data_IF_985201275511
#
_entry.id   IF_985201275511
#
_cell.length_a   1.000
_cell.length_b   1.000
_cell.length_c   1.000
_cell.angle_alpha   90.00
_cell.angle_beta   90.00
_cell.angle_gamma   90.00
#
_symmetry.space_group_name_H-M   'P 1'
#
loop_
_entity.id
_entity.type
_entity.pdbx_description
1 polymer ?
#
# COMPACT_ATOMS: atom_id res chain seq x y z
N UNK A 1 52.41 -46.07 3.98
CA UNK A 1 51.53 -45.57 4.61
C UNK A 1 51.11 -44.93 5.07
N UNK A 2 52.07 -43.50 5.55
CA UNK A 2 51.39 -42.20 6.22
C UNK A 2 51.24 -41.12 5.19
N UNK A 3 51.06 -41.42 4.34
CA UNK A 3 50.44 -40.13 3.16
C UNK A 3 49.12 -40.28 2.67
N UNK A 4 48.39 -41.35 2.71
CA UNK A 4 47.02 -41.73 2.50
C UNK A 4 45.69 -40.63 4.14
N UNK A 5 46.86 -41.14 4.96
CA UNK A 5 45.87 -40.80 5.78
C UNK A 5 45.91 -39.43 6.13
N UNK A 6 46.48 -38.48 5.49
CA UNK A 6 46.74 -37.04 5.49
C UNK A 6 45.69 -36.20 4.24
N UNK A 7 45.30 -37.30 3.30
CA UNK A 7 44.35 -36.75 2.23
C UNK A 7 42.66 -37.33 2.63
N UNK A 8 42.33 -37.85 3.92
CA UNK A 8 41.63 -38.59 4.51
C UNK A 8 40.85 -36.86 5.06
N UNK A 9 41.67 -36.21 6.01
CA UNK A 9 41.67 -35.22 6.95
C UNK A 9 41.22 -33.98 6.23
N UNK A 10 41.54 -33.78 4.96
CA UNK A 10 41.50 -32.17 4.11
C UNK A 10 39.52 -33.06 3.80
N UNK A 11 38.80 -33.65 2.98
CA UNK A 11 38.09 -34.09 2.58
C UNK A 11 37.10 -33.67 3.52
N UNK A 12 36.98 -33.82 4.77
CA UNK A 12 36.02 -33.74 6.05
C UNK A 12 35.72 -32.56 6.51
N UNK A 13 36.81 -31.36 6.41
CA UNK A 13 36.09 -30.21 6.77
C UNK A 13 35.54 -29.38 5.46
N UNK A 14 35.55 -29.65 4.35
CA UNK A 14 34.84 -28.91 3.02
C UNK A 14 33.50 -29.38 3.16
N UNK A 15 32.79 -29.94 4.20
CA UNK A 15 31.17 -30.46 3.83
C UNK A 15 30.33 -29.97 5.22
N UNK A 16 31.24 -29.16 5.81
CA UNK A 16 30.47 -28.81 7.34
C UNK A 16 30.30 -27.06 7.11
N UNK A 17 30.51 -26.42 6.01
CA UNK A 17 30.54 -24.62 5.62
C UNK A 17 28.86 -25.09 4.66
N UNK A 18 28.32 -25.75 4.56
CA UNK A 18 26.82 -25.45 3.94
C UNK A 18 25.29 -25.66 4.64
N UNK A 19 25.32 -25.93 5.85
CA UNK A 19 24.65 -25.87 6.54
C UNK A 19 24.18 -24.89 7.27
N UNK A 20 24.87 -23.26 7.22
CA UNK A 20 24.38 -22.60 8.07
C UNK A 20 23.64 -21.27 6.97
N UNK A 21 22.59 -22.43 6.28
CA UNK A 21 21.00 -20.80 5.38
C UNK A 21 20.30 -21.97 5.55
N UNK A 22 19.92 -22.26 6.83
CA UNK A 22 18.23 -22.99 6.85
C UNK A 22 17.80 -22.99 8.51
N UNK A 23 17.61 -21.33 9.03
CA UNK A 23 17.04 -21.75 10.45
C UNK A 23 16.45 -20.68 9.71
N UNK A 24 15.36 -21.05 8.74
CA UNK A 24 13.83 -20.43 8.73
C UNK A 24 13.27 -20.43 9.50
N UNK A 25 12.66 -19.39 10.24
CA UNK A 25 12.19 -19.11 11.31
C UNK A 25 10.58 -19.26 10.77
N UNK A 26 9.85 -20.26 10.80
CA UNK A 26 8.60 -19.70 10.07
C UNK A 26 7.66 -19.19 11.11
N UNK A 27 7.63 -18.02 10.01
CA UNK A 27 6.82 -17.15 10.63
C UNK A 27 5.33 -17.65 10.42
N UNK A 28 4.86 -17.98 11.08
CA UNK A 28 3.18 -18.21 10.71
C UNK A 28 2.95 -16.83 10.24
N UNK A 29 2.58 -17.05 8.91
CA UNK A 29 1.70 -16.18 8.18
C UNK A 29 0.69 -16.84 8.54
N UNK A 30 -0.48 -16.07 9.54
CA UNK A 30 -1.49 -15.56 10.08
C UNK A 30 -2.14 -15.39 8.55
N UNK A 31 -2.19 -15.93 7.43
CA UNK A 31 -3.40 -16.04 6.67
C UNK A 31 -4.66 -15.53 7.51
N UNK A 32 -4.69 -14.00 7.84
CA UNK A 32 -5.91 -13.46 8.03
C UNK A 32 -6.29 -13.88 6.53
N UNK A 33 -6.89 -14.73 6.69
CA UNK A 33 -8.70 -15.51 5.17
C UNK A 33 -9.31 -14.27 5.46
N UNK A 34 -9.12 -12.52 4.61
CA UNK A 34 -9.94 -11.76 4.62
C UNK A 34 -10.66 -12.30 2.96
N UNK A 35 -11.86 -12.91 3.99
CA UNK A 35 -13.01 -13.50 2.94
C UNK A 35 -13.85 -11.98 2.40
N UNK A 36 -13.22 -11.39 1.02
CA UNK A 36 -14.16 -10.59 0.21
C UNK A 36 -15.24 -11.12 -0.05
N UNK A 37 -16.07 -11.21 1.27
CA UNK A 37 -17.83 -11.40 0.45
C UNK A 37 -17.52 -9.99 -0.12
N UNK A 38 -17.86 -10.26 -1.82
CA UNK A 38 -18.08 -9.50 -2.64
C UNK A 38 -20.17 -9.10 -2.37
N UNK A 39 -20.07 -8.64 -1.09
CA UNK A 39 -21.46 -7.66 -1.11
C UNK A 39 -21.38 -6.66 -1.58
N UNK A 40 -21.69 -6.54 -2.63
CA UNK A 40 -22.18 -4.54 -3.23
C UNK A 40 -23.30 -3.80 -2.37
N UNK A 41 -23.67 -4.64 -1.70
CA UNK A 41 -24.87 -4.05 -0.48
C UNK A 41 -24.32 -3.37 0.78
N UNK A 42 -23.94 -1.95 0.23
CA UNK A 42 -23.82 -1.12 1.94
C UNK A 42 -22.94 -1.25 2.44
N UNK A 43 -21.45 -1.71 2.88
CA UNK A 43 -20.49 -0.87 3.51
C UNK A 43 -20.75 0.17 4.31
N UNK A 44 -21.51 0.68 4.46
CA UNK A 44 -22.01 2.00 5.41
C UNK A 44 -22.61 1.83 6.05
N UNK A 45 -22.79 2.61 7.41
CA UNK A 45 -21.85 3.49 7.88
C UNK A 45 -20.64 2.14 8.20
N UNK A 46 -19.31 3.23 7.67
CA UNK A 46 -17.76 2.92 7.69
C UNK A 46 -17.29 3.28 9.19
N UNK A 47 -16.69 2.92 10.11
CA UNK A 47 -15.47 3.41 11.14
C UNK A 47 -14.30 3.17 10.95
N UNK A 48 -13.28 4.10 10.51
CA UNK A 48 -11.89 4.01 10.71
C UNK A 48 -11.68 4.97 11.57
N UNK A 49 -10.20 3.78 12.39
CA UNK A 49 -9.34 5.01 12.98
C UNK A 49 -8.36 5.62 12.81
N UNK A 50 -7.86 6.80 12.68
CA UNK A 50 -6.79 7.81 12.04
C UNK A 50 -5.68 7.04 12.68
N UNK A 51 -4.45 7.41 12.57
CA UNK A 51 -2.94 7.45 12.79
C UNK A 51 -3.06 8.06 14.36
N UNK A 52 -3.55 9.16 14.94
CA UNK A 52 -4.01 9.74 16.00
C UNK A 52 -4.84 8.86 17.57
N UNK A 53 -5.49 7.67 16.50
CA UNK A 53 -6.30 7.17 17.14
C UNK A 53 -7.87 7.82 17.28
N UNK A 54 -8.39 8.42 16.65
CA UNK A 54 -9.70 8.86 15.96
C UNK A 54 -10.52 8.43 15.63
N UNK A 55 -11.45 8.24 16.04
CA UNK A 55 -13.04 6.83 15.23
C UNK A 55 -13.47 8.27 13.94
N UNK A 56 -13.20 8.09 12.77
CA UNK A 56 -14.28 9.00 11.94
C UNK A 56 -15.07 7.93 11.47
N UNK A 57 -15.86 7.73 11.30
CA UNK A 57 -17.30 7.57 11.09
C UNK A 57 -18.07 8.12 9.56
N UNK A 58 -17.94 7.23 8.47
CA UNK A 58 -18.73 7.59 7.40
C UNK A 58 -19.97 6.79 7.04
N UNK A 59 -20.78 7.69 7.03
CA UNK A 59 -22.22 7.20 7.10
C UNK A 59 -23.31 6.78 5.60
N UNK A 60 -22.24 6.96 4.79
CA UNK A 60 -22.46 7.05 3.05
C UNK A 60 -20.94 7.02 2.49
N UNK A 61 -20.95 6.85 1.28
CA UNK A 61 -19.67 6.61 0.44
C UNK A 61 -19.36 8.05 0.39
N UNK A 62 -18.26 8.64 0.37
CA UNK A 62 -18.16 9.91 -0.58
C UNK A 62 -18.33 9.98 -1.96
N UNK A 63 -18.94 11.12 -1.79
CA UNK A 63 -19.67 11.47 -3.42
C UNK A 63 -18.21 12.89 -4.10
N UNK A 64 -17.14 13.13 -3.47
CA UNK A 64 -16.82 14.81 -3.55
C UNK A 64 -15.07 14.38 -3.02
N UNK A 65 -14.26 14.18 -3.58
CA UNK A 65 -13.04 14.22 -3.10
C UNK A 65 -11.79 14.69 -3.67
N UNK A 66 -11.10 15.03 -2.68
CA UNK A 66 -9.88 15.88 -3.07
C UNK A 66 -8.60 15.16 -2.41
N UNK A 67 -7.84 14.82 -3.84
CA UNK A 67 -6.58 13.78 -3.65
C UNK A 67 -5.63 15.02 -3.13
N UNK A 68 -4.62 14.79 -2.11
CA UNK A 68 -3.97 15.59 -1.80
C UNK A 68 -2.25 15.14 -2.17
N UNK A 69 -2.06 14.32 -3.03
CA UNK A 69 -0.95 13.52 -3.42
C UNK A 69 -1.13 12.66 -4.62
N UNK A 70 -0.06 12.22 -5.19
CA UNK A 70 -0.16 12.07 -6.45
C UNK A 70 -0.63 10.52 -6.08
N UNK A 71 0.21 9.95 -5.47
CA UNK A 71 0.11 8.02 -5.12
C UNK A 71 -1.47 7.89 -4.74
N UNK A 72 -2.20 8.97 -3.94
CA UNK A 72 -3.35 8.59 -3.71
C UNK A 72 -4.24 8.85 -4.69
N UNK A 73 -3.98 9.70 -5.84
CA UNK A 73 -5.05 10.07 -6.85
C UNK A 73 -4.98 8.56 -7.80
N UNK A 74 -3.29 7.92 -8.00
CA UNK A 74 -3.48 6.92 -8.83
C UNK A 74 -4.06 5.49 -7.99
N UNK A 75 -4.35 5.23 -6.79
CA UNK A 75 -4.86 4.39 -6.28
C UNK A 75 -6.50 4.55 -6.46
N UNK A 76 -6.81 5.88 -6.53
CA UNK A 76 -8.18 6.09 -6.22
C UNK A 76 -8.73 6.34 -8.14
N UNK A 77 -8.29 5.98 -9.16
CA UNK A 77 -8.41 5.72 -10.43
C UNK A 77 -8.06 4.32 -10.12
N UNK A 78 -7.07 3.66 -9.81
CA UNK A 78 -7.21 2.35 -10.22
C UNK A 78 -8.21 1.50 -8.95
N UNK A 79 -9.34 2.46 -8.34
CA UNK A 79 -10.20 1.66 -7.57
C UNK A 79 -11.57 2.03 -8.46
N UNK A 80 -11.62 2.42 -9.34
CA UNK A 80 -12.80 3.22 -10.03
C UNK A 80 -13.67 4.16 -9.51
N UNK A 81 -13.14 4.83 -9.04
CA UNK A 81 -14.02 6.28 -7.94
C UNK A 81 -13.49 7.25 -8.31
N UNK A 82 -12.82 7.59 -9.98
CA UNK A 82 -12.05 8.88 -10.03
C UNK A 82 -13.56 9.85 -10.67
N UNK A 83 -14.51 9.34 -10.91
CA UNK A 83 -15.52 10.48 -11.24
C UNK A 83 -16.17 11.24 -10.03
N UNK A 84 -15.55 10.57 -8.37
CA UNK A 84 -15.92 11.58 -7.29
C UNK A 84 -14.47 12.40 -7.35
N UNK A 85 -13.35 12.05 -7.40
CA UNK A 85 -12.33 12.84 -7.80
C UNK A 85 -13.06 14.51 -8.43
N UNK A 86 -12.79 15.68 -7.34
CA UNK A 86 -13.16 16.73 -7.84
C UNK A 86 -11.66 17.69 -7.96
N UNK A 87 -10.70 17.18 -6.86
CA UNK A 87 -9.40 18.16 -6.71
C UNK A 87 -8.49 17.29 -7.12
N UNK A 88 -7.18 17.57 -7.43
CA UNK A 88 -5.76 16.48 -7.72
C UNK A 88 -4.37 17.87 -6.86
N UNK A 89 -3.71 17.40 -6.68
CA UNK A 89 -2.16 18.18 -6.58
C UNK A 89 -1.63 18.17 -8.17
N UNK A 90 -1.16 19.80 -8.27
CA UNK A 90 -0.28 20.12 -9.41
C UNK A 90 0.90 19.07 -10.01
N UNK A 91 1.15 18.20 -8.78
CA UNK A 91 2.12 16.81 -9.29
C UNK A 91 1.66 15.85 -10.11
N UNK A 92 0.46 15.57 -10.42
CA UNK A 92 -0.61 15.00 -10.53
C UNK A 92 -0.25 14.61 -12.14
N UNK A 93 -0.11 13.75 -12.66
CA UNK A 93 0.35 13.19 -13.72
C UNK A 93 0.04 12.22 -14.85
N UNK A 94 -0.49 11.12 -14.21
CA UNK A 94 -0.99 10.04 -13.97
C UNK A 94 -2.62 9.35 -13.59
N UNK A 95 -3.33 8.65 -14.01
CA UNK A 95 -3.52 8.48 -15.76
C UNK A 95 -3.72 9.93 -16.35
N UNK A 96 -3.65 9.39 -17.77
CA UNK A 96 -4.03 11.09 -18.25
C UNK A 96 -5.35 11.75 -18.10
N UNK A 97 -6.54 11.10 -17.56
CA UNK A 97 -7.80 11.67 -17.40
C UNK A 97 -7.66 12.63 -16.45
N UNK A 98 -6.04 12.51 -15.23
CA UNK A 98 -5.91 13.51 -13.97
C UNK A 98 -5.97 15.52 -14.64
N UNK A 99 -5.95 15.13 -16.12
CA UNK A 99 -5.35 16.66 -16.54
C UNK A 99 -6.85 16.95 -16.63
N UNK A 100 -8.07 16.44 -16.29
CA UNK A 100 -9.24 17.21 -16.45
C UNK A 100 -9.57 17.57 -15.14
N UNK A 101 -9.04 16.81 -14.10
CA UNK A 101 -9.66 17.58 -12.61
C UNK A 101 -8.70 18.69 -12.25
N UNK A 102 -9.87 19.21 -11.39
CA UNK A 102 -9.21 20.65 -10.52
C UNK A 102 -7.62 20.71 -10.52
N UNK A 103 -7.11 21.44 -10.40
CA UNK A 103 -5.68 21.85 -9.33
C UNK A 103 -5.99 22.41 -8.15
N UNK A 104 -5.56 22.06 -7.45
CA UNK A 104 -5.45 22.31 -5.93
C UNK A 104 -4.41 23.13 -5.02
N UNK A 105 -3.15 22.87 -6.22
CA UNK A 105 -1.59 23.31 -5.80
C UNK A 105 -1.18 22.15 -5.32
N UNK A 106 0.29 22.51 -5.35
CA UNK A 106 1.52 21.45 -5.12
C UNK A 106 2.02 21.35 -3.53
N UNK A 107 2.85 22.08 -3.58
CA UNK A 107 4.40 22.21 -2.66
C UNK A 107 3.17 22.94 -1.13
N UNK A 108 2.32 24.15 -2.08
CA UNK A 108 1.49 24.95 -1.45
C UNK A 108 0.20 24.59 -1.55
N UNK A 109 -1.12 24.03 -0.60
CA UNK A 109 -2.55 23.95 -1.07
C UNK A 109 -3.48 25.26 -1.41
N UNK A 110 -3.65 25.05 -2.28
CA UNK A 110 -4.54 26.43 -2.40
C UNK A 110 -6.05 26.27 -1.95
N UNK A 111 -5.90 26.16 -0.20
CA UNK A 111 -7.56 26.39 0.28
C UNK A 111 -8.55 27.10 -0.13
N UNK A 112 -8.48 27.57 -0.52
CA UNK A 112 -9.85 28.31 -1.74
C UNK A 112 -10.56 27.69 -2.49
N UNK A 113 -9.41 27.49 -3.41
CA UNK A 113 -10.35 26.31 -4.12
C UNK A 113 -10.27 24.98 -3.77
N UNK A 114 -9.47 24.69 -3.10
CA UNK A 114 -10.14 23.15 -1.89
C UNK A 114 -11.77 23.71 -1.12
N UNK A 115 -12.23 24.67 -0.66
CA UNK A 115 -13.46 24.73 0.35
C UNK A 115 -14.18 25.44 -0.93
N UNK A 116 -14.26 25.78 -2.53
CA UNK A 116 -14.49 25.91 -3.06
C UNK A 116 -15.13 24.65 -3.56
N UNK A 117 -14.84 23.43 -3.44
CA UNK A 117 -14.82 22.19 -3.76
C UNK A 117 -15.77 20.72 -2.72
N UNK A 118 -16.33 21.73 -1.71
CA UNK A 118 -16.60 21.46 -0.51
C UNK A 118 -18.14 21.31 -0.52
#
# INVERSE_FOLDING_TARGET
>A
MKKFWRLAATATLAISMLAACGAEKEIEQQEQNITVEENSDTAFPVTVTDALGKEITLEEAPDRIVSLTPSNTEILFELGIDEEIDGVNDNDNYPEQVAEKTRIGGMEYNLEVITSLA
#
